data_IF_793483452302
#
_entry.id   IF_793483452302
#
_cell.length_a   1.000
_cell.length_b   1.000
_cell.length_c   1.000
_cell.angle_alpha   90.00
_cell.angle_beta   90.00
_cell.angle_gamma   90.00
#
_symmetry.space_group_name_H-M   'P 1'
#
loop_
_entity.id
_entity.type
_entity.pdbx_description
1 polymer ?
#
# COMPACT_ATOMS: atom_id res chain seq x y z
N UNK A 1 51.41 -11.68 -17.29
CA UNK A 1 50.26 -13.06 -16.91
C UNK A 1 49.13 -12.26 -17.06
N UNK A 2 47.77 -11.91 -17.95
CA UNK A 2 46.73 -11.93 -18.10
C UNK A 2 45.60 -12.47 -17.30
N UNK A 3 44.98 -12.32 -16.32
CA UNK A 3 44.13 -12.78 -15.71
C UNK A 3 42.79 -12.48 -16.56
N UNK A 4 42.60 -13.61 -17.39
CA UNK A 4 40.93 -13.52 -18.20
C UNK A 4 39.68 -13.87 -16.86
N UNK A 5 39.29 -12.23 -16.77
CA UNK A 5 37.97 -12.58 -15.89
C UNK A 5 36.99 -12.84 -16.66
N UNK A 6 36.43 -14.00 -16.80
CA UNK A 6 35.30 -14.75 -16.75
C UNK A 6 34.42 -14.35 -16.38
N UNK A 7 33.89 -13.16 -15.79
CA UNK A 7 32.88 -12.73 -14.70
C UNK A 7 32.06 -11.94 -15.93
N UNK A 8 31.15 -12.50 -16.28
CA UNK A 8 29.92 -11.87 -17.13
C UNK A 8 29.59 -10.43 -16.70
N UNK A 9 29.70 -9.68 -17.40
CA UNK A 9 29.64 -8.02 -16.90
C UNK A 9 28.87 -7.70 -17.32
N UNK A 10 27.47 -8.18 -16.19
CA UNK A 10 25.87 -7.07 -17.10
C UNK A 10 26.27 -5.85 -16.90
N UNK A 11 25.64 -5.12 -17.88
CA UNK A 11 25.83 -3.25 -18.01
C UNK A 11 25.06 -3.27 -16.83
N UNK A 12 25.85 -1.89 -16.60
CA UNK A 12 25.00 -1.45 -15.30
C UNK A 12 23.44 -1.21 -15.61
N UNK A 13 23.25 -0.34 -16.86
CA UNK A 13 21.68 -0.68 -17.03
C UNK A 13 20.95 -1.78 -16.87
N UNK A 14 21.18 -2.84 -16.99
CA UNK A 14 20.59 -4.34 -16.55
C UNK A 14 20.45 -4.66 -15.07
N UNK A 15 21.61 -3.93 -14.21
CA UNK A 15 21.66 -4.30 -13.40
C UNK A 15 20.69 -2.77 -12.19
N UNK A 16 20.12 -2.07 -12.95
CA UNK A 16 19.32 -1.18 -12.78
C UNK A 16 17.64 -1.03 -12.72
N UNK A 17 17.43 -1.56 -14.33
CA UNK A 17 16.48 -2.19 -14.25
C UNK A 17 16.09 -3.09 -13.17
N UNK A 18 16.68 -4.43 -12.88
CA UNK A 18 16.08 -5.34 -11.94
C UNK A 18 16.29 -4.69 -11.06
N UNK A 19 16.52 -3.71 -10.20
CA UNK A 19 16.91 -3.31 -9.27
C UNK A 19 15.18 -3.01 -9.09
N UNK A 20 14.85 -1.72 -9.89
CA UNK A 20 13.31 -1.08 -10.17
C UNK A 20 12.45 -1.98 -9.77
N UNK A 21 12.36 -2.95 -10.71
CA UNK A 21 11.24 -4.08 -10.44
C UNK A 21 11.45 -4.84 -9.53
N UNK A 22 12.33 -5.20 -8.95
CA UNK A 22 12.48 -5.83 -8.09
C UNK A 22 11.77 -4.48 -6.36
N UNK A 23 11.99 -3.56 -6.77
CA UNK A 23 11.21 -2.49 -5.73
C UNK A 23 9.83 -2.94 -6.19
N UNK A 24 9.74 -2.38 -7.54
CA UNK A 24 7.46 -2.27 -7.67
C UNK A 24 7.29 -3.53 -7.13
N UNK A 25 7.76 -4.66 -7.79
CA UNK A 25 6.85 -5.73 -6.81
C UNK A 25 7.25 -6.01 -5.03
N UNK A 26 8.04 -5.96 -4.67
CA UNK A 26 8.46 -5.99 -3.05
C UNK A 26 7.54 -5.18 -2.25
N UNK A 27 7.34 -3.63 -3.18
CA UNK A 27 6.40 -2.65 -2.24
C UNK A 27 4.93 -3.12 -2.31
N UNK A 28 4.78 -3.58 -3.74
CA UNK A 28 3.40 -4.17 -4.34
C UNK A 28 2.75 -5.13 -3.29
N UNK A 29 3.53 -6.63 -2.97
CA UNK A 29 3.81 -7.43 -2.23
C UNK A 29 3.37 -6.99 -0.70
N UNK A 30 3.83 -6.52 -0.35
CA UNK A 30 4.00 -5.87 1.03
C UNK A 30 2.78 -4.96 1.11
N UNK A 31 2.51 -4.15 0.83
CA UNK A 31 0.90 -3.30 0.69
C UNK A 31 -0.01 -4.27 0.03
N UNK A 32 0.12 -5.14 -0.10
CA UNK A 32 -0.71 -6.44 -0.38
C UNK A 32 -1.85 -6.84 0.85
N UNK A 33 -0.22 -7.81 1.83
CA UNK A 33 -0.32 -8.28 2.20
C UNK A 33 -1.09 -7.54 3.45
N UNK A 34 -0.61 -6.05 3.58
CA UNK A 34 -1.23 -5.55 4.71
C UNK A 34 -2.47 -5.32 4.65
N UNK A 35 -2.54 -4.42 3.50
CA UNK A 35 -4.10 -3.77 3.23
C UNK A 35 -5.01 -4.69 2.93
N UNK A 36 -4.69 -6.06 2.28
CA UNK A 36 -5.73 -7.31 2.48
C UNK A 36 -6.40 -7.44 3.72
N UNK A 37 -5.36 -7.51 4.75
CA UNK A 37 -5.19 -8.02 6.12
C UNK A 37 -6.76 -7.18 6.73
N UNK A 38 -6.06 -6.25 6.82
CA UNK A 38 -6.62 -4.70 7.16
C UNK A 38 -8.21 -4.69 7.01
N UNK A 39 -8.37 -4.69 5.58
CA UNK A 39 -9.46 -4.58 4.59
C UNK A 39 -10.39 -5.88 5.16
N UNK A 40 -9.93 -7.10 5.16
CA UNK A 40 -10.66 -8.50 5.26
C UNK A 40 -10.83 -8.31 6.70
N UNK A 41 -10.31 -8.26 7.55
CA UNK A 41 -10.42 -8.11 9.06
C UNK A 41 -11.77 -7.14 8.99
N UNK A 42 -11.18 -6.10 8.56
CA UNK A 42 -12.87 -4.98 8.68
C UNK A 42 -14.17 -5.77 8.03
N UNK A 43 -14.27 -6.30 7.03
CA UNK A 43 -15.63 -6.98 6.55
C UNK A 43 -15.99 -8.01 7.09
N UNK A 44 -14.81 -9.02 7.68
CA UNK A 44 -15.34 -10.20 8.75
C UNK A 44 -15.82 -9.89 9.98
N UNK A 45 -14.74 -8.88 10.45
CA UNK A 45 -15.20 -8.58 12.11
C UNK A 45 -15.75 -6.77 11.99
N UNK A 46 -16.78 -6.47 11.09
CA UNK A 46 -17.31 -5.32 10.90
C UNK A 46 -17.81 -4.65 12.28
N UNK A 47 -18.48 -5.58 12.78
CA UNK A 47 -19.33 -4.56 13.98
C UNK A 47 -18.43 -4.44 15.49
N UNK A 48 -17.55 -5.26 15.59
CA UNK A 48 -16.06 -4.77 16.61
C UNK A 48 -15.31 -3.44 16.16
N UNK A 49 -15.68 -3.29 15.07
CA UNK A 49 -14.40 -2.57 14.39
C UNK A 49 -15.32 -1.07 13.87
N UNK A 50 -16.50 -1.06 13.96
CA UNK A 50 -17.63 0.05 13.95
C UNK A 50 -17.84 0.53 15.17
N UNK A 51 -17.78 -0.95 16.23
CA UNK A 51 -18.14 0.12 17.73
C UNK A 51 -17.15 0.88 18.87
N UNK A 52 -15.67 0.05 17.99
CA UNK A 52 -14.24 0.37 18.60
C UNK A 52 -14.30 1.97 18.16
N UNK A 53 -14.51 2.30 16.33
CA UNK A 53 -14.22 3.50 15.60
C UNK A 53 -15.25 4.28 16.33
N UNK A 54 -16.47 4.06 16.65
CA UNK A 54 -18.13 4.94 17.74
C UNK A 54 -16.72 5.40 18.39
N UNK A 55 -16.24 4.62 19.72
CA UNK A 55 -15.62 4.52 20.61
C UNK A 55 -14.27 6.26 20.35
N UNK A 56 -13.51 5.69 19.23
CA UNK A 56 -12.57 6.93 19.34
C UNK A 56 -13.12 7.99 18.75
N UNK A 57 -14.01 8.22 17.90
CA UNK A 57 -14.59 9.43 17.12
C UNK A 57 -15.66 9.91 18.23
N UNK A 58 -16.05 9.40 19.00
CA UNK A 58 -17.38 9.83 20.02
C UNK A 58 -17.33 11.75 19.98
N UNK A 59 -16.15 12.26 20.19
CA UNK A 59 -15.71 13.43 20.69
C UNK A 59 -15.47 14.54 19.58
N UNK A 60 -15.28 14.15 18.32
CA UNK A 60 -14.95 14.87 16.92
C UNK A 60 -15.97 14.47 16.19
N UNK A 61 -16.06 15.53 15.17
CA UNK A 61 -16.49 16.07 13.83
C UNK A 61 -17.23 14.86 12.96
N UNK A 62 -16.11 13.37 13.12
CA UNK A 62 -16.84 12.75 11.95
C UNK A 62 -17.46 11.35 13.29
N UNK A 63 -18.59 11.76 14.96
CA UNK A 63 -19.07 10.71 15.40
C UNK A 63 -20.02 10.34 14.31
N UNK A 64 -20.70 10.91 13.90
CA UNK A 64 -22.21 10.80 13.04
C UNK A 64 -21.84 10.00 11.61
N UNK A 65 -20.79 10.36 11.17
CA UNK A 65 -20.47 9.65 9.74
C UNK A 65 -19.39 8.40 10.05
N UNK A 66 -19.06 7.67 10.98
CA UNK A 66 -18.48 6.43 10.84
C UNK A 66 -18.78 5.62 10.19
N UNK A 67 -20.11 5.37 10.40
CA UNK A 67 -20.88 4.75 9.78
C UNK A 67 -20.86 4.19 8.48
N UNK A 68 -20.37 5.44 7.73
CA UNK A 68 -20.25 5.61 6.26
C UNK A 68 -18.45 5.46 5.98
N UNK A 69 -17.86 6.03 6.59
CA UNK A 69 -16.60 6.30 6.91
C UNK A 69 -15.60 5.03 6.97
N UNK A 70 -15.90 4.02 7.47
CA UNK A 70 -15.67 2.88 7.84
C UNK A 70 -15.93 1.96 6.37
N UNK A 71 -16.99 1.22 5.63
CA UNK A 71 -17.28 0.85 4.62
C UNK A 71 -16.31 1.80 3.68
N UNK A 72 -15.95 2.98 3.37
CA UNK A 72 -15.40 3.63 2.18
C UNK A 72 -13.85 3.64 2.64
N UNK A 73 -13.40 3.40 3.63
CA UNK A 73 -11.95 2.93 4.43
C UNK A 73 -12.03 1.56 3.18
N UNK A 74 -12.55 0.49 4.32
CA UNK A 74 -12.68 -0.61 3.54
C UNK A 74 -12.66 -0.93 2.23
N UNK A 75 -13.04 -0.20 1.35
CA UNK A 75 -13.14 -0.28 0.57
C UNK A 75 -11.94 0.00 -0.18
N UNK A 76 -11.33 1.25 0.02
CA UNK A 76 -10.16 1.68 -0.54
C UNK A 76 -8.95 0.54 -0.03
N UNK A 77 -8.84 0.28 1.23
CA UNK A 77 -7.65 -0.45 1.42
C UNK A 77 -8.73 -2.04 1.21
N UNK A 78 -9.06 -2.79 1.07
CA UNK A 78 -9.53 -3.81 0.17
C UNK A 78 -8.56 -3.96 -1.60
N UNK A 79 -9.80 -2.92 -1.97
CA UNK A 79 -8.85 -2.23 -3.63
C UNK A 79 -8.16 -2.09 -4.02
N UNK A 80 -7.09 -1.25 -3.06
CA UNK A 80 -5.89 -1.04 -3.06
C UNK A 80 -5.28 -2.45 -2.77
N UNK A 81 -5.14 -3.46 -1.88
CA UNK A 81 -4.38 -4.21 -1.59
C UNK A 81 -4.75 -5.91 -2.35
N UNK A 82 -5.92 -5.84 -2.86
CA UNK A 82 -6.15 -6.74 -4.42
C UNK A 82 -5.33 -6.09 -5.61
N UNK A 83 -5.52 -5.23 -5.64
CA UNK A 83 -4.50 -4.25 -7.04
C UNK A 83 -3.31 -4.52 -6.59
N UNK A 84 -2.89 -4.11 -5.44
CA UNK A 84 -1.25 -4.43 -5.45
C UNK A 84 -1.09 -5.76 -5.76
N UNK A 85 -1.93 -6.87 -4.86
CA UNK A 85 -1.72 -8.57 -5.14
C UNK A 85 -1.73 -8.86 -6.91
N UNK A 86 -3.08 -8.36 -7.29
CA UNK A 86 -2.99 -8.49 -8.32
C UNK A 86 -1.92 -8.43 -9.91
N UNK A 87 -1.64 -6.92 -9.83
CA UNK A 87 -0.45 -5.94 -10.13
C UNK A 87 0.92 -6.95 -9.92
N UNK A 88 1.18 -7.43 -8.22
CA UNK A 88 2.54 -8.25 -8.58
C UNK A 88 2.24 -9.58 -9.42
N UNK A 89 1.32 -10.33 -9.15
CA UNK A 89 0.94 -11.45 -10.16
C UNK A 89 1.13 -11.53 -11.17
N UNK A 90 0.47 -10.21 -12.03
CA UNK A 90 0.66 -10.00 -13.39
C UNK A 90 1.67 -9.75 -13.68
N UNK A 91 2.44 -9.00 -13.32
CA UNK A 91 4.10 -8.31 -13.35
C UNK A 91 5.02 -9.37 -14.08
N UNK A 92 4.60 -10.39 -13.45
CA UNK A 92 5.47 -12.00 -13.80
C UNK A 92 5.32 -12.12 -15.24
N UNK A 93 4.12 -12.34 -16.02
CA UNK A 93 3.63 -12.36 -16.82
C UNK A 93 3.24 -11.61 -18.20
N UNK A 94 3.32 -10.45 -17.75
CA UNK A 94 2.62 -9.23 -18.61
C UNK A 94 2.86 -7.88 -17.78
N UNK A 95 4.81 -7.33 -17.86
CA UNK A 95 5.29 -6.15 -17.13
C UNK A 95 4.49 -4.84 -17.00
N UNK A 96 4.24 -4.19 -18.35
CA UNK A 96 3.78 -2.89 -18.62
C UNK A 96 2.24 -2.86 -17.81
N UNK A 97 1.81 -4.37 -18.06
CA UNK A 97 -0.04 -4.26 -17.74
C UNK A 97 0.10 -4.31 -16.20
N UNK A 98 0.48 -5.61 -15.71
CA UNK A 98 1.40 -5.41 -14.36
C UNK A 98 1.44 -3.80 -13.04
N UNK A 99 2.39 -3.40 -14.02
CA UNK A 99 2.88 -2.04 -13.79
C UNK A 99 1.55 -1.07 -13.33
N UNK A 100 0.32 -0.98 -15.10
CA UNK A 100 -0.50 -0.18 -14.75
C UNK A 100 -1.47 -0.88 -13.04
N UNK A 101 -1.50 -1.89 -13.01
CA UNK A 101 -2.52 -2.34 -11.89
C UNK A 101 -1.46 -2.23 -10.77
N UNK A 102 -0.71 -2.09 -10.34
CA UNK A 102 0.67 -1.88 -9.64
C UNK A 102 0.50 -0.53 -9.10
N UNK A 103 0.38 0.32 -9.99
CA UNK A 103 0.13 1.92 -10.08
C UNK A 103 -1.05 2.38 -8.87
N UNK A 104 -1.98 1.86 -9.72
CA UNK A 104 -3.63 2.39 -9.10
C UNK A 104 -3.92 1.81 -7.91
N UNK A 105 -3.13 0.43 -7.73
CA UNK A 105 -3.12 -0.26 -6.65
C UNK A 105 -2.57 0.65 -5.09
N UNK A 106 -1.20 1.32 -5.84
CA UNK A 106 -0.65 2.23 -4.54
C UNK A 106 -1.30 3.16 -4.24
N UNK A 107 -1.69 4.18 -5.29
CA UNK A 107 -2.61 5.19 -5.42
C UNK A 107 -3.97 5.06 -4.58
N UNK A 108 -4.47 3.82 -4.46
CA UNK A 108 -5.71 3.08 -3.79
C UNK A 108 -5.10 3.28 -2.32
N UNK A 109 -3.83 2.44 -2.14
CA UNK A 109 -3.50 2.56 -0.61
C UNK A 109 -3.08 3.70 -0.14
N UNK A 110 -2.14 4.76 -0.76
CA UNK A 110 -2.06 6.07 -0.72
C UNK A 110 -3.66 7.05 -0.39
N UNK A 111 -4.52 6.87 -0.41
CA UNK A 111 -5.50 7.09 -0.55
C UNK A 111 -6.17 6.78 0.88
N UNK A 112 -6.33 5.64 1.09
CA UNK A 112 -6.11 4.80 2.68
C UNK A 112 -5.67 5.14 3.65
N UNK A 113 -4.09 5.50 3.58
CA UNK A 113 -3.26 6.18 4.47
C UNK A 113 -3.39 7.25 4.88
N UNK A 114 -3.64 8.16 3.73
CA UNK A 114 -4.04 9.44 4.09
C UNK A 114 -5.41 9.59 4.93
N UNK A 115 -6.39 8.97 4.85
CA UNK A 115 -7.72 8.67 5.44
C UNK A 115 -7.35 8.20 6.63
N UNK A 116 -6.39 7.32 7.11
CA UNK A 116 -5.74 6.96 8.25
C UNK A 116 -5.48 7.82 9.07
N UNK A 117 -4.06 8.60 8.44
CA UNK A 117 -3.54 9.55 9.05
C UNK A 117 -4.32 10.75 9.70
N UNK A 118 -5.56 11.03 8.75
CA UNK A 118 -6.38 12.02 8.94
C UNK A 118 -7.23 11.81 10.20
N UNK A 119 -7.97 10.50 9.99
CA UNK A 119 -8.42 10.06 11.39
C UNK A 119 -7.60 10.19 12.80
N UNK A 120 -6.66 9.34 12.54
CA UNK A 120 -5.39 9.51 14.03
C UNK A 120 -5.28 11.21 14.40
N UNK A 121 -5.05 12.32 12.92
CA UNK A 121 -5.15 13.47 13.59
C UNK A 121 -6.51 13.86 14.81
N UNK A 122 -7.35 13.34 14.00
CA UNK A 122 -8.82 13.84 14.15
C UNK A 122 -9.00 13.55 15.48
N UNK A 123 -8.59 12.75 16.28
CA UNK A 123 -9.01 12.03 17.69
C UNK A 123 -7.37 12.53 18.38
N UNK A 124 -6.85 12.68 18.17
CA UNK A 124 -5.31 13.44 18.45
C UNK A 124 -4.43 12.28 18.84
N UNK A 125 -4.33 10.89 18.29
CA UNK A 125 -3.49 10.02 18.57
C UNK A 125 -2.35 10.11 17.56
N UNK A 126 -1.02 10.76 18.01
CA UNK A 126 -0.29 11.48 17.21
C UNK A 126 0.94 10.47 17.19
N UNK A 127 0.91 9.25 17.91
CA UNK A 127 1.71 7.96 18.07
C UNK A 127 1.29 7.25 16.67
N UNK A 128 -0.05 6.76 17.00
CA UNK A 128 -0.64 6.03 15.23
C UNK A 128 -0.53 7.00 13.85
N UNK A 129 -0.77 8.19 14.00
CA UNK A 129 -0.50 8.90 12.96
C UNK A 129 0.95 8.80 12.68
N UNK A 130 1.78 8.79 13.23
CA UNK A 130 3.34 8.75 13.25
C UNK A 130 3.68 7.35 12.54
N UNK A 131 3.23 6.42 13.47
CA UNK A 131 3.22 4.73 12.67
C UNK A 131 2.95 4.63 11.36
N UNK A 132 2.05 5.38 10.69
CA UNK A 132 1.29 4.95 9.28
C UNK A 132 2.49 5.99 8.52
N UNK A 133 3.43 6.78 8.62
CA UNK A 133 4.64 7.48 7.95
C UNK A 133 5.48 6.36 7.02
N UNK A 134 6.04 5.24 7.82
CA UNK A 134 6.39 4.18 7.04
C UNK A 134 6.11 3.30 5.79
N UNK A 135 4.60 3.25 5.94
CA UNK A 135 3.92 2.97 4.82
C UNK A 135 3.61 3.73 4.11
N UNK A 136 3.26 5.08 4.72
CA UNK A 136 3.38 6.21 3.40
C UNK A 136 4.55 5.96 2.79
N UNK A 137 5.67 6.52 2.79
CA UNK A 137 7.14 6.20 2.46
C UNK A 137 7.22 5.36 1.57
N UNK A 138 6.98 3.71 2.21
CA UNK A 138 6.83 2.79 1.38
C UNK A 138 6.28 2.52 0.40
N UNK A 139 4.59 3.46 -0.06
CA UNK A 139 3.62 3.54 -1.22
C UNK A 139 3.76 4.64 -1.61
N UNK A 140 4.64 5.38 -1.60
CA UNK A 140 5.04 6.85 -2.51
C UNK A 140 6.50 6.28 -3.46
N UNK A 141 7.16 5.26 -2.28
CA UNK A 141 8.61 4.64 -3.29
C UNK A 141 7.65 3.41 -4.35
N UNK A 142 7.16 2.95 -4.16
CA UNK A 142 6.44 2.30 -4.98
C UNK A 142 5.55 3.05 -6.19
N UNK A 143 4.96 3.28 -5.71
CA UNK A 143 4.11 4.83 -6.81
C UNK A 143 5.30 5.76 -7.70
N UNK A 144 6.20 5.60 -7.19
CA UNK A 144 7.60 6.31 -8.28
C UNK A 144 8.01 5.06 -9.00
N UNK A 145 8.49 4.18 -8.50
CA UNK A 145 9.31 2.90 -9.55
C UNK A 145 8.32 2.48 -10.31
N UNK A 146 7.03 2.15 -9.89
CA UNK A 146 5.90 1.30 -10.88
C UNK A 146 5.73 1.29 -12.38
N UNK A 147 6.06 2.77 -12.81
CA UNK A 147 5.75 3.63 -14.06
C UNK A 147 6.99 3.98 -15.09
N UNK A 148 8.08 3.77 -14.64
CA UNK A 148 9.29 3.81 -15.08
C UNK A 148 9.87 2.58 -16.09
#
# INVERSE_FOLDING_TARGET
MIWVNFGIMFPEWFAESLRIELVAVATGAFLAVIFLQSGLDKILDYKNNLDWLKGQFSKTIFKNSIGLLLPLLTLLETAGGLLCAAGVAVYFFNRPYGGVILFLGHVFVLLALLSLMLGQRVVKEYAGAASLTGYIIIALLGFLVVVN
#
